data_IF_663568154017
#
_entry.id   IF_663568154017
#
_cell.length_a   1.000
_cell.length_b   1.000
_cell.length_c   1.000
_cell.angle_alpha   90.00
_cell.angle_beta   90.00
_cell.angle_gamma   90.00
#
_symmetry.space_group_name_H-M   'P 1'
#
loop_
_entity.id
_entity.type
_entity.pdbx_description
1 polymer ?
#
# COMPACT_ATOMS: atom_id res chain seq x y z
N UNK A 1 1.38 12.54 7.02
CA UNK A 1 2.43 12.56 5.77
C UNK A 1 3.67 12.54 6.82
N UNK A 2 4.29 13.41 7.66
CA UNK A 2 5.80 13.28 8.06
C UNK A 2 5.87 11.56 8.80
N UNK A 3 4.57 11.55 9.73
CA UNK A 3 4.45 10.43 10.87
C UNK A 3 4.86 9.11 10.01
N UNK A 4 3.90 8.77 8.57
CA UNK A 4 3.91 7.83 7.59
C UNK A 4 5.24 7.71 7.14
N UNK A 5 6.28 9.06 7.05
CA UNK A 5 7.36 9.36 6.42
C UNK A 5 8.44 8.04 7.44
N UNK A 6 8.32 8.76 8.68
CA UNK A 6 9.19 8.10 9.86
C UNK A 6 8.54 6.97 10.08
N UNK A 7 7.49 5.49 9.84
CA UNK A 7 6.75 4.72 10.09
C UNK A 7 8.09 3.73 9.03
N UNK A 8 7.78 4.60 7.72
CA UNK A 8 8.54 3.76 6.76
C UNK A 8 10.08 3.76 6.91
N UNK A 9 10.80 4.56 7.29
CA UNK A 9 12.16 4.68 8.08
C UNK A 9 12.47 3.13 9.11
N UNK A 10 11.51 2.93 10.03
CA UNK A 10 11.11 2.53 11.33
C UNK A 10 10.87 1.07 10.95
N UNK A 11 9.99 0.87 9.98
CA UNK A 11 10.11 -0.92 9.21
C UNK A 11 11.27 -0.95 8.41
N UNK A 12 11.86 0.12 8.13
CA UNK A 12 13.02 -0.72 7.02
C UNK A 12 14.80 -1.28 7.83
N UNK A 13 14.29 -0.39 9.08
CA UNK A 13 15.16 -0.73 10.10
C UNK A 13 15.51 -1.73 11.41
N UNK A 14 13.87 -2.37 11.15
CA UNK A 14 13.72 -3.19 12.09
C UNK A 14 15.11 -4.50 11.45
N UNK A 15 15.12 -5.00 13.18
CA UNK A 15 16.25 -6.17 12.69
C UNK A 15 15.49 -7.33 11.86
N UNK A 16 16.79 -7.87 11.06
CA UNK A 16 15.91 -9.12 9.99
C UNK A 16 15.33 -10.68 10.41
N UNK A 17 14.74 -10.52 12.01
CA UNK A 17 14.04 -11.16 12.50
C UNK A 17 12.43 -11.54 12.44
N UNK A 18 11.73 -12.90 12.73
CA UNK A 18 10.49 -12.97 12.88
C UNK A 18 9.90 -12.18 11.30
N UNK A 19 8.84 -11.68 11.55
CA UNK A 19 8.02 -11.19 10.54
C UNK A 19 8.93 -10.15 9.74
N UNK A 20 9.53 -9.60 10.14
CA UNK A 20 10.36 -8.56 8.89
C UNK A 20 11.40 -9.36 8.73
N UNK A 21 12.47 -9.94 9.03
CA UNK A 21 13.17 -10.67 8.10
C UNK A 21 12.88 -11.34 7.18
N UNK A 22 11.20 -12.27 7.55
CA UNK A 22 10.81 -12.49 6.04
C UNK A 22 10.36 -11.81 5.64
N UNK A 23 9.90 -10.65 5.60
CA UNK A 23 9.29 -9.72 4.56
C UNK A 23 10.54 -8.89 3.78
N UNK A 24 11.50 -8.64 4.69
CA UNK A 24 12.54 -8.73 3.47
C UNK A 24 13.34 -9.74 3.03
N UNK A 25 13.49 -11.15 3.26
CA UNK A 25 13.87 -12.24 2.09
C UNK A 25 12.92 -12.14 1.30
N UNK A 26 11.41 -11.72 1.35
CA UNK A 26 10.71 -11.74 0.34
C UNK A 26 10.85 -11.02 -0.40
N UNK A 27 11.16 -9.37 -0.21
CA UNK A 27 11.28 -8.43 -1.61
C UNK A 27 13.14 -9.22 -1.94
N UNK A 28 13.64 -9.72 -1.47
CA UNK A 28 14.84 -10.98 -2.70
C UNK A 28 14.55 -11.27 -3.39
N UNK A 29 13.60 -12.09 -2.57
CA UNK A 29 13.17 -13.43 -3.77
C UNK A 29 12.08 -13.04 -5.09
N UNK A 30 11.83 -11.57 -4.39
CA UNK A 30 11.13 -10.70 -5.49
C UNK A 30 12.13 -9.82 -7.03
N UNK A 31 13.61 -10.22 -5.94
CA UNK A 31 14.61 -9.45 -7.15
C UNK A 31 14.44 -7.68 -6.79
N UNK A 32 13.99 -7.20 -5.31
CA UNK A 32 13.48 -6.11 -5.30
C UNK A 32 14.92 -5.49 -4.26
N UNK A 33 15.13 -4.43 -4.96
CA UNK A 33 16.25 -3.70 -3.88
C UNK A 33 15.41 -3.22 -2.68
N UNK A 34 16.06 -3.06 -1.34
CA UNK A 34 15.32 -3.09 -0.55
C UNK A 34 15.71 -1.42 0.03
N UNK A 35 16.93 -0.80 -0.33
CA UNK A 35 17.12 0.30 -0.67
C UNK A 35 16.20 1.39 -1.52
N UNK A 36 15.91 0.69 -2.53
CA UNK A 36 15.32 1.56 -3.69
C UNK A 36 13.88 1.08 -3.01
N UNK A 37 13.20 0.03 -2.90
CA UNK A 37 12.08 0.36 -1.94
C UNK A 37 11.46 1.31 -1.20
N UNK A 38 12.61 1.27 -0.17
CA UNK A 38 12.45 2.44 1.29
C UNK A 38 12.32 3.31 0.46
N UNK A 39 13.74 4.17 -0.25
CA UNK A 39 13.17 5.37 -1.14
C UNK A 39 11.55 5.65 -1.72
N UNK A 40 11.91 4.73 -2.61
CA UNK A 40 10.09 4.88 -3.33
C UNK A 40 9.12 4.76 -2.84
N UNK A 41 9.16 4.28 -1.39
CA UNK A 41 8.36 4.30 -0.50
C UNK A 41 7.94 5.31 0.76
N UNK A 42 8.91 6.09 0.75
CA UNK A 42 9.22 7.30 1.72
C UNK A 42 8.71 8.48 0.78
N UNK A 43 8.44 8.36 -1.07
CA UNK A 43 8.07 9.22 -1.27
C UNK A 43 6.53 9.48 -2.04
N UNK A 44 5.79 7.82 -1.29
CA UNK A 44 4.81 7.84 -1.64
C UNK A 44 4.07 8.10 -0.27
N UNK A 45 4.91 8.08 1.09
CA UNK A 45 4.35 8.19 2.08
C UNK A 45 4.26 9.74 2.11
N UNK A 46 4.71 11.09 1.20
CA UNK A 46 4.61 12.18 1.29
C UNK A 46 3.81 12.65 0.39
N UNK A 47 3.50 11.56 -0.64
CA UNK A 47 2.24 11.85 -1.49
C UNK A 47 1.14 11.13 -1.80
N UNK A 48 0.82 10.13 -0.81
CA UNK A 48 -0.38 9.06 -0.56
C UNK A 48 -1.96 10.28 -0.83
N UNK A 49 -1.52 11.48 0.26
CA UNK A 49 -2.69 11.60 1.01
C UNK A 49 -2.76 13.29 0.36
N UNK A 50 -2.02 13.62 -0.95
CA UNK A 50 -2.13 14.74 -1.90
C UNK A 50 -3.41 15.38 -2.07
N UNK A 51 -3.88 14.12 -2.82
CA UNK A 51 -5.68 14.21 -3.36
C UNK A 51 -6.49 14.76 -2.57
N UNK A 52 -6.40 14.51 -1.35
CA UNK A 52 -7.33 14.95 0.30
C UNK A 52 -7.11 16.68 0.30
N UNK A 53 -5.90 17.42 -0.73
CA UNK A 53 -5.54 18.63 -0.34
C UNK A 53 -5.78 19.30 -1.83
N UNK A 54 -6.17 18.29 -2.66
CA UNK A 54 -6.48 18.87 -4.48
C UNK A 54 -7.42 18.58 -4.71
N UNK A 55 -8.65 18.21 -4.18
CA UNK A 55 -10.09 17.38 -4.31
C UNK A 55 -10.58 18.80 -3.96
N UNK A 56 -11.78 18.56 -5.01
CA UNK A 56 -12.80 19.33 -4.74
C UNK A 56 -13.90 19.43 -4.18
N UNK A 57 -13.76 20.30 -2.62
CA UNK A 57 -14.76 19.58 -1.53
C UNK A 57 -16.03 19.14 -1.66
N UNK A 58 -16.60 19.15 -3.10
CA UNK A 58 -18.31 18.97 -3.53
C UNK A 58 -17.92 17.49 -3.35
N UNK A 59 -16.84 16.69 -3.53
CA UNK A 59 -16.72 15.37 -3.78
C UNK A 59 -16.55 14.83 -2.21
N UNK A 60 -16.28 15.61 -1.31
CA UNK A 60 -16.36 14.96 -0.03
C UNK A 60 -17.65 14.82 0.65
N UNK A 61 -17.76 13.27 0.89
CA UNK A 61 -19.28 13.02 1.48
C UNK A 61 -18.78 12.48 2.89
N UNK A 62 -20.29 12.58 3.79
CA UNK A 62 -19.74 11.83 5.31
C UNK A 62 -19.30 10.45 4.84
N UNK A 63 -18.59 9.83 5.32
CA UNK A 63 -18.17 8.30 5.64
C UNK A 63 -19.52 7.67 6.58
N UNK A 64 -20.00 6.69 5.75
CA UNK A 64 -21.62 5.84 5.80
C UNK A 64 -21.35 5.03 7.47
N UNK A 65 -20.03 4.59 7.82
CA UNK A 65 -20.34 4.51 8.84
C UNK A 65 -19.81 5.41 9.99
N UNK A 66 -18.53 5.81 9.73
CA UNK A 66 -18.05 7.18 10.81
C UNK A 66 -18.66 8.49 11.04
N UNK A 67 -19.24 8.91 9.98
CA UNK A 67 -20.31 10.34 9.91
C UNK A 67 -18.74 11.65 9.31
N UNK A 68 -17.74 10.80 9.30
CA UNK A 68 -16.63 11.75 9.29
C UNK A 68 -16.14 12.03 7.45
N UNK A 69 -15.76 13.24 7.08
CA UNK A 69 -15.09 13.67 5.99
C UNK A 69 -14.84 12.67 5.08
N UNK A 70 -15.17 12.19 4.07
CA UNK A 70 -14.47 10.96 3.17
C UNK A 70 -14.24 11.13 1.93
N UNK A 71 -12.76 11.49 1.72
CA UNK A 71 -12.29 11.65 0.07
C UNK A 71 -12.48 10.92 -0.53
N UNK A 72 -13.55 10.31 -1.72
CA UNK A 72 -13.94 9.20 -2.37
C UNK A 72 -12.83 8.95 -3.41
N UNK A 73 -12.29 10.16 -3.98
CA UNK A 73 -11.60 10.20 -4.90
C UNK A 73 -10.05 10.49 -4.83
N UNK A 74 -9.64 10.63 -3.61
CA UNK A 74 -8.16 11.15 -3.25
C UNK A 74 -7.16 10.67 -3.92
N UNK A 75 -7.23 9.20 -4.05
CA UNK A 75 -6.22 8.54 -4.44
C UNK A 75 -6.24 8.54 -6.55
N UNK A 76 -6.94 9.02 -6.59
CA UNK A 76 -7.10 9.35 -8.48
C UNK A 76 -6.61 10.76 -8.30
N UNK A 77 -7.05 11.40 -7.29
CA UNK A 77 -6.19 13.07 -7.59
C UNK A 77 -4.88 13.11 -6.93
N UNK A 78 -4.84 12.29 -6.27
CA UNK A 78 -3.27 12.09 -5.65
C UNK A 78 -2.28 11.53 -6.64
N UNK A 79 -2.86 10.82 -7.46
CA UNK A 79 -1.87 10.21 -8.91
C UNK A 79 -1.54 11.60 -9.85
N UNK A 80 -2.67 12.27 -9.94
CA UNK A 80 -2.45 13.15 -11.25
C UNK A 80 -1.56 14.46 -10.96
N UNK A 81 -1.61 14.68 -9.14
CA UNK A 81 -1.01 15.63 -8.61
C UNK A 81 0.13 15.30 -8.34
N UNK A 82 0.62 13.65 -8.03
CA UNK A 82 1.90 12.94 -7.76
C UNK A 82 2.91 12.99 -9.54
N UNK A 83 1.96 13.15 -10.69
CA UNK A 83 2.89 13.01 -11.86
C UNK A 83 2.74 14.25 -11.98
N UNK A 84 2.28 15.61 -11.87
CA UNK A 84 3.04 16.97 -11.69
C UNK A 84 3.88 17.12 -11.11
N UNK A 85 4.43 16.80 -9.59
CA UNK A 85 5.43 16.84 -8.46
C UNK A 85 6.90 16.52 -9.01
N UNK A 86 6.03 15.27 -9.44
CA UNK A 86 7.67 14.25 -9.39
C UNK A 86 8.48 14.37 -10.67
N UNK A 87 7.58 14.70 -11.76
CA UNK A 87 8.60 14.63 -13.09
C UNK A 87 9.48 14.09 -12.98
N UNK A 88 10.50 13.97 -14.76
CA UNK A 88 11.36 12.92 -14.87
C UNK A 88 12.41 13.57 -14.42
N UNK A 89 12.87 14.75 -13.97
CA UNK A 89 14.03 15.52 -13.17
C UNK A 89 14.02 14.61 -11.90
N UNK A 90 12.78 14.46 -11.25
CA UNK A 90 13.54 14.03 -9.90
C UNK A 90 13.54 12.67 -9.69
N UNK A 91 12.72 11.59 -10.55
CA UNK A 91 12.74 9.96 -10.52
C UNK A 91 13.06 9.25 -12.31
N UNK A 92 14.19 9.69 -13.10
CA UNK A 92 14.60 9.18 -14.40
C UNK A 92 14.08 7.91 -14.48
N UNK A 93 13.65 7.20 -13.61
CA UNK A 93 13.48 5.74 -14.68
C UNK A 93 11.63 5.59 -14.25
N UNK A 94 10.74 5.55 -15.58
CA UNK A 94 9.34 5.38 -15.68
C UNK A 94 8.93 4.04 -15.08
N UNK A 95 9.49 3.34 -14.26
CA UNK A 95 9.20 1.91 -13.95
C UNK A 95 9.16 2.18 -12.77
N UNK A 96 10.14 3.29 -12.05
CA UNK A 96 10.10 3.38 -10.51
C UNK A 96 8.96 4.93 -10.16
N UNK A 97 8.84 5.83 -11.43
CA UNK A 97 7.64 6.79 -11.57
C UNK A 97 6.35 6.05 -11.63
N UNK A 98 5.99 4.89 -12.19
CA UNK A 98 5.06 4.14 -12.39
C UNK A 98 4.11 3.64 -10.82
N UNK A 99 5.35 2.91 -10.31
CA UNK A 99 5.18 1.93 -9.10
C UNK A 99 4.83 3.17 -8.09
N UNK A 100 5.02 4.32 -7.83
CA UNK A 100 5.04 5.41 -6.96
C UNK A 100 3.48 5.77 -7.59
N UNK A 101 3.17 6.39 -8.59
CA UNK A 101 2.22 7.05 -8.90
C UNK A 101 1.13 5.86 -8.38
N UNK A 102 1.19 5.07 -9.20
CA UNK A 102 0.14 3.75 -8.51
C UNK A 102 0.07 3.50 -7.25
N UNK A 103 0.90 3.63 -6.47
CA UNK A 103 1.04 2.53 -5.01
C UNK A 103 0.02 4.79 -4.53
N UNK A 104 0.06 5.65 -4.36
CA UNK A 104 -0.38 6.53 -4.05
C UNK A 104 -2.12 6.80 -5.01
N UNK A 105 -2.37 6.03 -6.36
CA UNK A 105 -3.24 5.41 -6.25
C UNK A 105 -4.30 4.69 -5.64
N UNK A 106 -3.79 3.77 -5.43
CA UNK A 106 -4.08 2.50 -4.58
C UNK A 106 -4.07 2.28 -3.05
N UNK A 107 -3.43 3.25 -2.37
CA UNK A 107 -2.99 3.01 -0.93
C UNK A 107 -4.17 2.78 0.24
N UNK A 108 -5.46 3.12 -0.52
CA UNK A 108 -6.38 2.44 0.19
C UNK A 108 -7.49 1.16 0.12
N UNK A 109 -6.73 1.11 -1.24
CA UNK A 109 -7.43 -0.30 -1.77
C UNK A 109 -7.92 -1.02 -0.91
N UNK A 110 -6.97 -1.81 0.32
CA UNK A 110 -7.43 -2.69 1.42
C UNK A 110 -8.07 -2.48 2.28
N UNK A 111 -8.35 -0.94 2.48
CA UNK A 111 -9.99 -0.46 3.16
C UNK A 111 -11.21 -0.97 2.11
N UNK A 112 -11.26 -0.50 1.16
CA UNK A 112 -12.27 -0.44 -0.10
C UNK A 112 -12.56 -1.98 -0.48
N UNK A 113 -11.46 -3.25 -0.14
CA UNK A 113 -11.87 -4.27 -0.66
C UNK A 113 -12.74 -4.90 0.95
N UNK A 114 -11.60 -4.74 2.08
CA UNK A 114 -12.81 -5.02 3.12
C UNK A 114 -13.72 -4.38 3.52
N UNK A 115 -13.95 -3.47 3.37
CA UNK A 115 -15.90 -2.66 3.27
C UNK A 115 -16.49 -3.86 2.44
N UNK A 116 -16.03 -3.89 1.28
CA UNK A 116 -16.63 -5.04 0.43
C UNK A 116 -17.29 -6.33 1.05
N UNK A 117 -15.83 -6.86 1.25
CA UNK A 117 -16.05 -7.98 2.69
C UNK A 117 -17.44 -7.95 3.55
N UNK A 118 -17.24 -6.67 3.82
CA UNK A 118 -17.98 -6.40 5.12
C UNK A 118 -19.37 -6.44 5.46
N UNK A 119 -19.34 -5.73 3.95
CA UNK A 119 -21.24 -5.18 3.65
C UNK A 119 -21.75 -7.02 2.90
N UNK A 120 -21.03 -7.46 1.95
CA UNK A 120 -21.56 -8.19 1.13
C UNK A 120 -21.06 -9.73 1.11
N UNK A 121 -19.72 -10.31 1.64
CA UNK A 121 -19.21 -11.28 1.57
C UNK A 121 -17.94 -11.32 0.26
N UNK A 122 -17.86 -10.20 -0.52
CA UNK A 122 -16.70 -10.31 -1.23
C UNK A 122 -15.34 -10.70 -1.02
N UNK A 123 -14.73 -11.67 -1.43
CA UNK A 123 -13.59 -11.81 -0.99
C UNK A 123 -12.56 -11.85 -2.45
N UNK A 124 -11.70 -11.23 -2.68
CA UNK A 124 -10.63 -10.74 -4.04
C UNK A 124 -10.39 -11.97 -4.24
N UNK A 125 -10.48 -12.32 -5.55
CA UNK A 125 -10.09 -13.55 -6.41
C UNK A 125 -8.79 -13.10 -6.50
N UNK A 126 -7.95 -14.12 -6.84
CA UNK A 126 -6.41 -14.34 -7.76
C UNK A 126 -6.55 -13.21 -8.46
N UNK A 127 -6.97 -13.51 -9.53
CA UNK A 127 -7.06 -12.59 -10.94
C UNK A 127 -7.28 -11.09 -10.65
N UNK A 128 -8.69 -10.63 -9.46
CA UNK A 128 -8.16 -9.91 -9.10
C UNK A 128 -7.19 -8.82 -8.39
N UNK A 129 -6.40 -9.98 -7.62
CA UNK A 129 -5.20 -9.40 -7.27
C UNK A 129 -3.84 -8.86 -7.65
N UNK A 130 -4.33 -9.95 -8.45
CA UNK A 130 -2.81 -10.04 -9.78
C UNK A 130 -3.05 -8.69 -10.71
N UNK A 131 -4.30 -8.53 -11.28
CA UNK A 131 -4.48 -7.24 -11.91
C UNK A 131 -3.95 -5.85 -10.98
N UNK A 132 -4.60 -5.81 -9.62
CA UNK A 132 -3.80 -4.55 -8.79
C UNK A 132 -2.51 -4.57 -8.94
N UNK A 133 -1.68 -5.70 -8.24
CA UNK A 133 -0.55 -5.80 -8.42
C UNK A 133 -0.15 -5.63 -10.04
N UNK A 134 -0.27 -5.65 -10.92
CA UNK A 134 0.16 -5.59 -12.42
C UNK A 134 0.01 -3.60 -12.61
N UNK A 135 -1.19 -3.20 -11.79
CA UNK A 135 -0.73 -2.13 -11.76
C UNK A 135 0.35 -0.84 -11.64
N UNK A 136 0.90 -1.96 -10.38
CA UNK A 136 1.85 -1.33 -9.23
C UNK A 136 2.81 -1.72 -10.15
N UNK A 137 3.39 -2.60 -10.38
CA UNK A 137 4.57 -3.45 -11.12
C UNK A 137 4.36 -4.13 -12.13
N UNK A 138 5.59 -4.54 -12.64
CA UNK A 138 5.42 -5.18 -14.03
C UNK A 138 5.29 -7.24 -13.43
N UNK A 139 5.85 -7.43 -12.43
CA UNK A 139 5.43 -8.24 -11.33
C UNK A 139 4.77 -8.79 -10.37
N UNK A 140 3.20 -8.86 -10.44
CA UNK A 140 2.22 -8.29 -9.45
C UNK A 140 2.34 -8.45 -8.01
N UNK A 141 2.92 -9.58 -7.97
CA UNK A 141 3.70 -10.39 -6.32
C UNK A 141 4.73 -8.70 -5.88
N UNK A 142 5.79 -8.30 -6.65
CA UNK A 142 6.37 -6.85 -6.51
C UNK A 142 5.11 -5.64 -5.75
N UNK A 143 4.36 -5.81 -6.95
CA UNK A 143 3.09 -4.71 -7.21
C UNK A 143 2.14 -4.79 -5.28
N UNK A 144 1.43 -5.75 -5.29
CA UNK A 144 0.95 -5.93 -4.07
C UNK A 144 1.97 -5.86 -2.66
N UNK A 145 3.17 -6.45 -3.09
CA UNK A 145 4.43 -6.16 -1.49
C UNK A 145 4.21 -4.51 -1.51
N UNK A 146 4.23 -3.86 -2.42
CA UNK A 146 4.28 -2.42 -2.15
C UNK A 146 3.34 -1.84 -1.40
N UNK A 147 2.05 -2.38 -1.87
CA UNK A 147 0.67 -1.91 -0.88
C UNK A 147 0.90 -2.20 0.19
N UNK A 148 1.34 -3.62 0.84
CA UNK A 148 1.33 -4.25 1.62
C UNK A 148 2.76 -3.58 2.79
N UNK A 149 3.19 -3.24 2.51
CA UNK A 149 4.59 -2.86 2.80
C UNK A 149 4.27 -1.32 3.24
N UNK A 150 3.11 -0.07 2.38
CA UNK A 150 3.16 0.75 2.36
C UNK A 150 1.77 0.61 3.79
N UNK A 151 0.74 -0.17 3.42
CA UNK A 151 -0.38 0.05 4.40
C UNK A 151 0.33 -0.26 5.55
N UNK A 152 1.36 -1.17 5.90
CA UNK A 152 1.85 -0.96 7.39
C UNK A 152 2.47 0.23 7.97
N UNK A 153 2.75 0.74 7.30
CA UNK A 153 3.47 2.46 7.79
C UNK A 153 2.08 3.21 7.86
N UNK A 154 1.51 2.97 6.94
CA UNK A 154 0.27 4.11 7.23
C UNK A 154 -0.48 3.71 8.24
N UNK A 155 -0.48 2.48 8.71
CA UNK A 155 -1.36 2.29 10.00
C UNK A 155 -0.91 2.39 11.32
N UNK A 156 0.40 2.59 11.26
CA UNK A 156 1.34 2.38 12.79
C UNK A 156 0.63 3.01 13.61
N UNK A 157 0.63 2.97 14.65
CA UNK A 157 -0.30 3.31 15.67
C UNK A 157 -1.31 3.75 15.59
N UNK A 158 -2.21 3.06 14.48
CA UNK A 158 -3.52 3.26 14.56
C UNK A 158 -4.17 2.35 15.76
N UNK A 159 -5.41 2.40 16.23
CA UNK A 159 -5.88 1.58 16.79
C UNK A 159 -6.26 0.04 16.00
N UNK A 160 -7.53 0.75 15.12
CA UNK A 160 -7.96 -0.17 14.29
C UNK A 160 -7.04 -0.57 12.92
N UNK A 161 -6.34 -1.70 12.83
CA UNK A 161 -5.76 -2.70 11.78
C UNK A 161 -6.52 -4.00 11.18
N UNK A 162 -7.39 -3.75 11.86
CA UNK A 162 -8.43 -5.46 11.09
C UNK A 162 -8.10 -5.44 9.29
N UNK A 163 -8.76 -3.93 8.54
CA UNK A 163 -8.37 -4.59 7.20
C UNK A 163 -6.79 -4.53 6.89
N UNK A 164 -5.69 -4.24 7.49
CA UNK A 164 -4.83 -4.61 6.73
C UNK A 164 -4.33 -6.07 7.11
N UNK A 165 -4.52 -6.46 8.30
CA UNK A 165 -4.59 -8.13 8.86
C UNK A 165 -5.00 -8.97 7.63
N UNK A 166 -6.64 -8.68 7.52
CA UNK A 166 -7.43 -8.87 6.70
C UNK A 166 -6.71 -9.41 5.55
N UNK A 167 -6.28 -8.12 4.67
CA UNK A 167 -5.69 -7.85 3.43
C UNK A 167 -4.44 -8.83 3.20
N UNK A 168 -3.69 -8.55 3.90
CA UNK A 168 -2.36 -10.00 4.33
C UNK A 168 -2.84 -11.24 3.94
N UNK A 169 -3.96 -11.46 4.80
CA UNK A 169 -4.29 -13.00 4.78
C UNK A 169 -4.57 -13.53 3.36
N UNK A 170 -5.72 -12.67 3.10
CA UNK A 170 -6.01 -12.50 1.72
C UNK A 170 -5.04 -12.41 0.18
N UNK A 171 -4.35 -11.93 0.41
CA UNK A 171 -3.08 -11.62 -0.27
C UNK A 171 -2.59 -13.11 -0.24
N UNK A 172 -2.26 -13.51 0.78
CA UNK A 172 -1.19 -14.64 1.33
C UNK A 172 -2.19 -15.96 0.58
N UNK A 173 -3.83 -16.17 0.98
CA UNK A 173 -4.10 -17.43 0.15
C UNK A 173 -4.44 -17.39 -0.47
N UNK A 174 -4.85 -16.27 -0.97
CA UNK A 174 -5.43 -16.62 -2.85
C UNK A 174 -4.58 -15.94 -3.75
N UNK A 175 -3.42 -14.99 -3.54
CA UNK A 175 -2.28 -14.84 -4.30
C UNK A 175 -0.78 -15.73 -4.27
N UNK A 176 -0.04 -15.79 -3.02
CA UNK A 176 1.34 -15.76 -2.58
C UNK A 176 1.08 -17.75 -2.78
N UNK A 177 0.17 -18.02 -2.37
CA UNK A 177 0.06 -19.38 -1.68
C UNK A 177 0.08 -20.22 -3.20
N UNK A 178 -1.00 -19.62 -4.29
CA UNK A 178 -0.43 -20.48 -5.65
C UNK A 178 0.56 -20.38 -5.99
N UNK A 179 1.88 -19.65 -5.95
CA UNK A 179 2.94 -19.09 -6.33
C UNK A 179 3.92 -20.23 -5.66
N UNK A 180 3.65 -20.73 -4.59
CA UNK A 180 4.56 -21.35 -3.24
C UNK A 180 4.98 -20.08 -2.97
N UNK A 181 5.04 -19.23 -2.79
CA UNK A 181 5.72 -18.09 -2.32
C UNK A 181 5.18 -17.67 -0.34
N UNK A 182 5.86 -18.20 0.41
CA UNK A 182 5.80 -17.69 1.68
C UNK A 182 5.25 -16.37 2.27
N UNK A 183 4.07 -15.29 1.94
CA UNK A 183 3.88 -14.17 2.11
C UNK A 183 3.85 -14.29 4.02
N UNK A 184 5.13 -13.78 5.02
CA UNK A 184 4.23 -13.22 6.37
C UNK A 184 3.43 -12.42 6.39
N UNK A 185 2.78 -12.80 7.37
CA UNK A 185 1.53 -12.23 8.29
C UNK A 185 1.36 -11.27 9.41
N UNK A 186 1.37 -9.74 9.40
CA UNK A 186 1.82 -9.52 10.78
C UNK A 186 0.85 -9.56 11.44
N UNK A 187 1.49 -9.65 13.10
CA UNK A 187 0.65 -10.17 14.60
C UNK A 187 0.29 -8.50 15.07
N UNK A 188 -0.37 -8.49 15.19
CA UNK A 188 -0.70 -6.97 16.23
C UNK A 188 0.61 -6.19 16.98
N UNK A 189 1.06 -6.97 17.55
CA UNK A 189 2.70 -6.65 17.94
C UNK A 189 3.59 -5.91 16.93
N UNK A 190 3.52 -6.48 15.82
CA UNK A 190 4.23 -6.21 14.39
C UNK A 190 3.94 -4.92 13.99
N UNK A 191 2.91 -4.54 14.23
CA UNK A 191 1.94 -3.52 14.15
C UNK A 191 2.59 -2.11 14.90
N UNK A 192 1.96 -2.34 15.75
CA UNK A 192 2.29 -1.15 17.00
C UNK A 192 3.56 -1.29 17.57
#
# INVERSE_FOLDING_TARGET
>A
LEAVYNNVEEIFNQPQIGFYGALFSLLQQLQLNKQQVKHELKIIALLHDIGKIAEDKSQVIPHPLTGKPAHLRHGIVGLMAAMEIIGTELIPFPQQQLCIYRTVELHDISYGLFREYTINGSIPQKERLQYIGNKIHALPGAGLLYLLIFKLADIHGHEDIRDVIWFYNIVKENYFTSLNIALPVPEEKDIR
#
